data_IF_872883276629
#
_entry.id   IF_872883276629
#
_cell.length_a   1.000
_cell.length_b   1.000
_cell.length_c   1.000
_cell.angle_alpha   90.00
_cell.angle_beta   90.00
_cell.angle_gamma   90.00
#
_symmetry.space_group_name_H-M   'P 1'
#
loop_
_entity.id
_entity.type
_entity.pdbx_description
1 polymer ?
#
# COMPACT_ATOMS: atom_id res chain seq x y z
N UNK A 1 -15.12 16.50 -45.02
CA UNK A 1 -14.78 16.08 -44.03
C UNK A 1 -15.18 15.28 -43.30
N UNK A 2 -14.45 13.77 -42.91
CA UNK A 2 -15.08 12.82 -42.52
C UNK A 2 -14.64 12.37 -40.91
N UNK A 3 -15.96 12.33 -40.54
CA UNK A 3 -15.71 11.66 -39.14
C UNK A 3 -15.36 10.37 -38.56
N UNK A 4 -13.92 10.77 -38.17
CA UNK A 4 -13.37 9.27 -37.77
C UNK A 4 -14.08 8.73 -36.70
N UNK A 5 -14.63 7.85 -37.05
CA UNK A 5 -15.29 6.62 -36.04
C UNK A 5 -14.26 6.27 -35.25
N UNK A 6 -14.41 6.65 -33.98
CA UNK A 6 -13.75 6.27 -32.16
C UNK A 6 -13.76 5.01 -32.26
N UNK A 7 -13.04 3.90 -31.95
CA UNK A 7 -13.04 2.47 -31.78
C UNK A 7 -13.60 2.84 -30.36
N UNK A 8 -14.90 2.01 -30.44
CA UNK A 8 -15.36 1.72 -29.37
C UNK A 8 -14.90 0.64 -28.80
N UNK A 9 -13.63 0.66 -28.15
CA UNK A 9 -13.19 -0.66 -26.99
C UNK A 9 -14.36 -1.69 -26.49
N UNK A 10 -14.45 -2.77 -27.07
CA UNK A 10 -15.73 -3.43 -26.53
C UNK A 10 -15.27 -4.30 -25.58
N UNK A 11 -15.16 -3.98 -23.88
CA UNK A 11 -14.38 -4.56 -23.23
C UNK A 11 -15.66 -5.73 -22.63
N UNK A 12 -15.13 -6.62 -22.65
CA UNK A 12 -16.27 -8.04 -22.46
C UNK A 12 -16.09 -8.12 -20.88
N UNK A 13 -16.81 -7.26 -20.36
CA UNK A 13 -16.91 -6.72 -18.94
C UNK A 13 -17.36 -8.57 -18.16
N UNK A 14 -16.60 -9.09 -17.33
CA UNK A 14 -17.03 -10.06 -16.39
C UNK A 14 -16.95 -9.67 -14.75
N UNK A 15 -18.54 -9.21 -14.70
CA UNK A 15 -19.11 -8.79 -13.63
C UNK A 15 -18.63 -9.76 -12.55
N UNK A 16 -17.47 -9.85 -11.64
CA UNK A 16 -17.41 -10.53 -10.20
C UNK A 16 -17.69 -10.09 -8.96
N UNK A 17 -18.45 -10.12 -8.21
CA UNK A 17 -18.51 -9.04 -7.21
C UNK A 17 -18.11 -9.36 -5.85
N UNK A 18 -17.48 -8.78 -4.91
CA UNK A 18 -17.06 -9.27 -3.93
C UNK A 18 -17.50 -8.35 -2.84
N UNK A 19 -18.30 -9.25 -2.22
CA UNK A 19 -18.33 -8.19 -0.56
C UNK A 19 -17.60 -8.60 0.56
N UNK A 20 -17.03 -7.36 1.19
CA UNK A 20 -15.88 -7.80 1.87
C UNK A 20 -15.75 -8.36 3.30
N UNK A 21 -16.86 -9.27 3.86
CA UNK A 21 -17.01 -10.63 4.19
C UNK A 21 -16.91 -11.58 3.94
N UNK A 22 -16.38 -12.07 2.29
CA UNK A 22 -16.76 -13.14 1.65
C UNK A 22 -15.43 -13.38 0.70
N UNK A 23 -14.84 -14.41 1.05
CA UNK A 23 -13.12 -14.69 0.57
C UNK A 23 -13.86 -15.71 -1.02
N UNK A 24 -14.91 -16.01 -0.97
CA UNK A 24 -14.73 -16.30 -2.45
C UNK A 24 -15.66 -15.68 -3.87
N UNK A 25 -14.89 -15.32 -4.39
CA UNK A 25 -15.13 -14.67 -5.45
C UNK A 25 -16.20 -15.78 -6.26
N UNK A 26 -17.56 -14.93 -6.60
CA UNK A 26 -18.36 -15.57 -7.57
C UNK A 26 -18.24 -15.07 -8.61
N UNK A 27 -18.00 -15.96 -9.72
CA UNK A 27 -18.52 -15.86 -11.12
C UNK A 27 -20.16 -15.88 -11.15
N UNK A 28 -20.70 -14.68 -11.41
CA UNK A 28 -21.95 -15.39 -11.96
C UNK A 28 -22.24 -15.60 -13.22
N UNK A 29 -22.29 -16.62 -13.20
CA UNK A 29 -22.59 -17.46 -14.61
C UNK A 29 -23.72 -17.33 -15.48
N UNK A 30 -23.81 -17.11 -16.65
CA UNK A 30 -25.33 -17.65 -17.45
C UNK A 30 -26.09 -19.07 -17.07
N UNK A 31 -24.83 -19.77 -16.46
CA UNK A 31 -25.44 -21.16 -15.99
C UNK A 31 -24.84 -21.65 -14.71
N UNK A 32 -26.04 -21.93 -13.66
CA UNK A 32 -25.53 -22.16 -12.58
C UNK A 32 -24.79 -23.50 -12.06
N UNK A 33 -23.94 -24.25 -12.97
CA UNK A 33 -23.49 -25.63 -12.63
C UNK A 33 -22.05 -25.45 -12.43
N UNK A 34 -21.31 -24.65 -12.51
CA UNK A 34 -19.98 -24.77 -11.92
C UNK A 34 -19.24 -23.36 -11.88
N UNK A 35 -19.30 -23.21 -10.30
CA UNK A 35 -18.63 -22.22 -9.41
C UNK A 35 -17.66 -22.53 -9.49
N UNK A 36 -16.55 -21.73 -10.50
CA UNK A 36 -14.78 -21.75 -10.41
C UNK A 36 -14.93 -20.68 -9.35
N UNK A 37 -14.38 -21.08 -8.21
CA UNK A 37 -13.51 -20.24 -7.21
C UNK A 37 -11.87 -19.96 -7.85
N UNK A 38 -11.83 -18.79 -8.07
CA UNK A 38 -10.71 -18.14 -8.52
C UNK A 38 -9.88 -17.55 -7.50
N UNK A 39 -8.79 -17.52 -6.68
CA UNK A 39 -7.99 -17.19 -5.95
C UNK A 39 -7.22 -15.87 -6.46
N UNK A 40 -7.35 -15.01 -5.88
CA UNK A 40 -6.48 -13.81 -6.42
C UNK A 40 -5.54 -13.80 -5.73
N UNK A 41 -4.20 -13.51 -6.28
CA UNK A 41 -3.27 -13.42 -6.10
C UNK A 41 -1.98 -11.57 -6.58
N UNK A 42 -2.66 -10.93 -5.76
CA UNK A 42 -1.24 -9.76 -6.05
C UNK A 42 -0.10 -9.46 -5.73
N UNK A 43 0.75 -9.42 -6.30
CA UNK A 43 2.12 -8.76 -6.19
C UNK A 43 1.97 -7.66 -5.95
N UNK A 44 2.78 -6.72 -4.96
CA UNK A 44 3.40 -5.67 -5.26
C UNK A 44 4.49 -5.66 -6.07
N UNK A 45 4.76 -4.00 -6.78
CA UNK A 45 5.61 -4.17 -7.54
C UNK A 45 7.36 -4.26 -7.86
N UNK A 46 8.02 -4.35 -6.47
CA UNK A 46 8.84 -4.83 -6.02
C UNK A 46 9.04 -6.21 -6.52
N UNK A 47 8.12 -7.21 -6.55
CA UNK A 47 7.79 -8.39 -6.72
C UNK A 47 8.11 -8.52 -8.11
N UNK A 48 7.19 -8.51 -9.03
CA UNK A 48 7.08 -8.25 -10.16
C UNK A 48 8.45 -7.68 -10.80
N UNK A 49 8.89 -6.65 -10.19
CA UNK A 49 10.47 -6.16 -11.14
C UNK A 49 11.29 -7.74 -10.65
N UNK A 50 11.95 -8.20 -9.52
CA UNK A 50 12.63 -9.07 -9.01
C UNK A 50 12.38 -10.67 -9.87
N UNK A 51 11.05 -10.30 -10.56
CA UNK A 51 10.38 -11.60 -11.51
C UNK A 51 10.88 -11.26 -13.05
N UNK A 52 11.49 -10.02 -12.99
CA UNK A 52 11.49 -9.72 -14.33
C UNK A 52 13.17 -9.92 -14.86
N UNK A 53 13.70 -9.45 -13.49
CA UNK A 53 15.69 -9.66 -13.77
C UNK A 53 16.17 -10.06 -12.70
N UNK A 54 15.90 -11.86 -12.22
CA UNK A 54 16.54 -12.21 -10.94
C UNK A 54 17.72 -12.44 -10.57
N UNK A 55 18.52 -11.95 -12.04
CA UNK A 55 20.06 -12.49 -11.86
C UNK A 55 20.72 -10.62 -11.05
N UNK A 56 19.51 -9.48 -11.12
CA UNK A 56 20.02 -8.63 -10.31
C UNK A 56 19.97 -8.80 -9.13
N UNK A 57 19.66 -9.79 -8.61
CA UNK A 57 19.61 -9.81 -7.11
C UNK A 57 21.02 -10.66 -6.28
N UNK A 58 21.75 -10.79 -7.77
CA UNK A 58 23.23 -11.66 -7.56
C UNK A 58 23.64 -11.62 -6.04
N UNK A 59 23.81 -12.84 -4.73
CA UNK A 59 24.65 -12.58 -4.09
C UNK A 59 23.41 -12.28 -2.95
N UNK A 60 22.34 -12.23 -3.17
CA UNK A 60 21.14 -11.63 -2.27
C UNK A 60 20.49 -13.03 -1.82
N UNK A 61 20.50 -13.81 -0.56
CA UNK A 61 19.17 -14.68 -0.48
C UNK A 61 17.89 -14.52 -1.08
N UNK A 62 17.81 -13.39 -0.92
CA UNK A 62 16.00 -13.02 -1.94
C UNK A 62 16.46 -14.04 -3.56
N UNK A 63 17.47 -14.05 -3.94
CA UNK A 63 17.26 -14.20 -5.15
C UNK A 63 17.32 -15.76 -5.32
N UNK A 64 17.49 -16.72 -4.60
CA UNK A 64 16.84 -18.17 -4.41
C UNK A 64 15.21 -18.07 -4.48
N UNK A 65 14.57 -17.16 -3.43
CA UNK A 65 13.59 -16.88 -2.97
C UNK A 65 12.62 -16.59 -4.25
N UNK A 66 13.05 -15.66 -4.93
CA UNK A 66 12.40 -15.60 -6.69
C UNK A 66 12.82 -16.62 -7.69
N UNK A 67 13.98 -17.07 -7.44
CA UNK A 67 13.80 -18.38 -8.19
C UNK A 67 12.80 -18.73 -8.29
N UNK A 68 12.43 -19.63 -6.93
CA UNK A 68 11.83 -20.43 -6.39
C UNK A 68 10.27 -19.84 -6.36
N UNK A 69 10.29 -19.01 -6.45
CA UNK A 69 8.67 -18.54 -6.75
C UNK A 69 8.50 -18.21 -8.15
N UNK A 70 9.29 -18.43 -9.33
CA UNK A 70 9.35 -18.27 -10.56
C UNK A 70 8.78 -19.37 -10.87
N UNK A 71 9.14 -20.72 -10.44
CA UNK A 71 9.05 -22.20 -10.71
C UNK A 71 7.81 -22.40 -10.11
N UNK A 72 7.02 -21.82 -8.92
CA UNK A 72 5.94 -22.15 -8.72
C UNK A 72 4.49 -21.30 -9.12
N UNK A 73 5.43 -20.08 -9.51
CA UNK A 73 4.20 -19.66 -10.40
C UNK A 73 3.65 -19.97 -12.18
N UNK A 74 4.79 -20.67 -12.75
CA UNK A 74 5.07 -21.16 -13.66
C UNK A 74 4.41 -22.90 -13.85
N UNK A 75 5.22 -23.49 -13.08
CA UNK A 75 4.73 -25.35 -12.83
C UNK A 75 4.21 -25.26 -12.09
N UNK A 76 3.58 -25.20 -10.96
CA UNK A 76 2.66 -25.56 -9.96
C UNK A 76 1.55 -25.13 -9.58
N UNK A 77 0.95 -23.74 -10.00
CA UNK A 77 -0.13 -23.14 -9.99
C UNK A 77 -0.86 -23.47 -10.88
N UNK A 78 -2.30 -24.02 -10.64
CA UNK A 78 -3.19 -23.93 -11.79
C UNK A 78 -3.42 -22.48 -11.82
N UNK A 79 -3.32 -22.48 -13.22
CA UNK A 79 -3.26 -21.07 -14.16
C UNK A 79 -5.45 -21.07 -14.26
N UNK A 80 -6.10 -22.19 -14.40
CA UNK A 80 -7.38 -21.85 -14.30
C UNK A 80 -8.07 -21.67 -13.27
N UNK A 81 -7.73 -21.66 -11.90
CA UNK A 81 -7.84 -21.25 -10.78
C UNK A 81 -7.33 -20.59 -10.00
N UNK A 82 -6.61 -20.09 -10.53
CA UNK A 82 -5.79 -18.84 -9.97
C UNK A 82 -5.37 -17.63 -10.82
N UNK A 83 -5.39 -16.21 -10.66
CA UNK A 83 -5.46 -15.27 -11.26
C UNK A 83 -4.27 -14.17 -10.46
N UNK A 84 -3.52 -13.46 -11.58
CA UNK A 84 -2.47 -12.82 -10.70
C UNK A 84 -2.83 -11.42 -11.39
N UNK A 85 -3.80 -10.79 -11.00
CA UNK A 85 -3.80 -9.40 -11.66
C UNK A 85 -3.09 -7.77 -11.37
N UNK A 86 -2.83 -7.10 -12.12
CA UNK A 86 -2.48 -6.30 -12.04
C UNK A 86 -3.27 -4.80 -11.67
N UNK A 87 -2.95 -4.03 -10.93
CA UNK A 87 -3.91 -2.54 -10.60
C UNK A 87 -3.09 -1.31 -11.32
N UNK A 88 -4.11 -0.07 -11.03
CA UNK A 88 -3.47 1.39 -10.93
C UNK A 88 -2.63 1.50 -10.19
N UNK A 89 -2.39 1.05 -9.34
CA UNK A 89 -1.06 1.27 -8.50
C UNK A 89 0.29 0.73 -9.12
N UNK A 90 -0.04 -0.54 -9.84
CA UNK A 90 1.14 -0.79 -10.86
C UNK A 90 2.02 0.03 -11.63
N UNK A 91 0.66 0.61 -12.91
CA UNK A 91 0.95 1.70 -13.85
C UNK A 91 1.99 3.20 -12.68
N UNK A 92 1.03 3.42 -11.36
CA UNK A 92 1.91 4.52 -10.75
C UNK A 92 3.22 4.11 -10.83
N UNK A 93 3.41 2.89 -10.39
CA UNK A 93 5.18 2.60 -10.57
C UNK A 93 5.65 2.70 -11.72
N UNK A 94 5.37 2.08 -12.90
CA UNK A 94 5.67 2.43 -14.20
C UNK A 94 6.04 3.65 -14.19
N UNK A 95 4.53 4.68 -13.98
CA UNK A 95 4.69 6.00 -14.67
C UNK A 95 6.15 6.90 -13.63
N UNK A 96 6.18 6.84 -12.35
CA UNK A 96 6.75 7.15 -11.65
C UNK A 96 8.37 6.56 -11.84
N UNK A 97 8.81 5.46 -12.26
CA UNK A 97 9.65 4.96 -12.92
C UNK A 97 10.52 5.76 -13.86
N UNK A 98 11.82 5.12 -14.74
CA UNK A 98 12.39 5.77 -15.95
C UNK A 98 11.56 5.92 -17.38
N UNK A 99 10.85 6.57 -17.47
CA UNK A 99 10.22 6.70 -19.16
C UNK A 99 10.96 6.08 -19.89
N UNK A 100 12.39 5.76 -20.59
CA UNK A 100 12.86 5.06 -21.33
C UNK A 100 12.15 3.29 -21.21
N UNK A 101 11.49 2.67 -20.05
CA UNK A 101 11.40 1.69 -19.58
C UNK A 101 10.63 1.35 -19.31
N UNK A 102 8.96 2.01 -20.06
CA UNK A 102 7.56 1.83 -19.85
C UNK A 102 7.32 0.74 -20.60
N UNK A 103 7.75 0.70 -21.68
CA UNK A 103 6.97 -0.18 -22.87
C UNK A 103 7.72 -1.78 -21.99
N UNK A 104 9.04 -2.10 -21.75
CA UNK A 104 9.86 -3.06 -21.18
C UNK A 104 8.72 -3.48 -20.36
N UNK A 105 8.57 -2.69 -19.25
CA UNK A 105 7.73 -2.65 -17.98
C UNK A 105 6.52 -3.42 -18.31
N UNK A 106 5.84 -2.72 -19.06
CA UNK A 106 4.02 -2.89 -19.61
C UNK A 106 4.67 -4.17 -20.33
N UNK A 107 5.18 -4.63 -21.13
CA UNK A 107 5.47 -5.73 -21.83
C UNK A 107 5.53 -7.08 -20.49
N UNK A 108 6.21 -6.75 -19.51
CA UNK A 108 6.77 -7.67 -18.76
C UNK A 108 5.44 -7.93 -17.35
N UNK A 109 4.69 -6.85 -17.46
CA UNK A 109 3.54 -6.42 -16.55
C UNK A 109 2.08 -7.71 -17.68
N UNK A 110 2.17 -7.46 -18.58
CA UNK A 110 0.71 -8.01 -19.10
C UNK A 110 1.35 -9.47 -19.27
N UNK A 111 2.91 -10.11 -19.49
CA UNK A 111 3.49 -11.28 -19.84
C UNK A 111 3.10 -12.39 -18.41
N UNK A 112 3.15 -11.42 -17.05
CA UNK A 112 2.83 -12.32 -15.63
C UNK A 112 1.38 -12.36 -15.06
N UNK A 113 0.72 -11.14 -16.29
CA UNK A 113 -0.63 -11.17 -15.67
C UNK A 113 -1.48 -11.82 -16.20
N UNK A 114 -1.22 -11.91 -17.41
CA UNK A 114 -2.08 -12.50 -18.52
C UNK A 114 -2.99 -11.41 -19.04
N UNK A 115 -2.62 -9.71 -18.81
CA UNK A 115 -3.64 -8.92 -18.82
C UNK A 115 -4.77 -8.83 -17.96
N UNK A 116 -4.67 -9.02 -16.97
CA UNK A 116 -5.76 -9.69 -15.60
C UNK A 116 -5.79 -8.19 -15.10
N UNK A 117 -6.33 -7.31 -14.97
CA UNK A 117 -6.62 -6.45 -14.31
C UNK A 117 -7.78 -5.47 -13.13
N UNK A 118 -7.55 -5.45 -12.03
CA UNK A 118 -8.31 -4.95 -11.17
C UNK A 118 -8.63 -3.73 -11.18
N UNK A 119 -9.48 -2.96 -10.87
CA UNK A 119 -9.92 -1.88 -10.53
C UNK A 119 -11.21 -1.27 -9.69
N UNK A 120 -11.59 -0.19 -9.70
CA UNK A 120 -12.93 -0.10 -9.15
C UNK A 120 -13.24 0.82 -9.91
N UNK A 121 -14.81 0.92 -9.99
CA UNK A 121 -15.40 2.50 -10.52
C UNK A 121 -15.57 3.24 -9.16
N UNK A 122 -16.01 4.71 -9.54
CA UNK A 122 -15.88 5.56 -8.65
C UNK A 122 -17.67 5.86 -7.92
N UNK A 123 -18.29 4.38 -7.63
CA UNK A 123 -19.53 4.32 -7.14
C UNK A 123 -19.51 3.89 -5.74
N UNK A 124 -20.32 4.46 -5.03
CA UNK A 124 -20.36 4.37 -3.36
C UNK A 124 -20.08 2.92 -2.90
N UNK A 125 -20.72 1.77 -3.79
CA UNK A 125 -20.74 0.70 -3.68
C UNK A 125 -19.37 0.20 -3.21
N UNK A 126 -18.12 0.54 -3.75
CA UNK A 126 -16.31 0.07 -3.77
C UNK A 126 -16.45 -1.18 -4.32
N UNK A 127 -17.09 -1.99 -4.84
CA UNK A 127 -16.91 -2.96 -5.51
C UNK A 127 -15.70 -2.95 -6.41
N UNK A 128 -14.57 -4.09 -6.07
CA UNK A 128 -13.88 -4.42 -6.88
C UNK A 128 -13.89 -5.22 -8.32
N UNK A 129 -13.98 -5.13 -9.52
CA UNK A 129 -13.43 -5.54 -10.49
C UNK A 129 -12.75 -5.98 -11.14
N UNK A 130 -12.62 -7.01 -11.90
CA UNK A 130 -11.59 -7.90 -12.79
C UNK A 130 -12.31 -7.84 -14.12
N UNK A 131 -11.39 -7.40 -14.55
CA UNK A 131 -11.34 -7.39 -16.38
C UNK A 131 -10.25 -7.95 -16.92
N UNK A 132 -10.22 -8.19 -18.30
CA UNK A 132 -9.16 -8.52 -19.17
C UNK A 132 -8.96 -6.71 -19.57
N UNK A 133 -7.53 -6.62 -19.93
CA UNK A 133 -7.19 -5.63 -20.73
C UNK A 133 -6.38 -6.21 -21.66
N UNK A 134 -7.71 -5.23 -22.83
CA UNK A 134 -6.79 -5.67 -24.40
C UNK A 134 -5.44 -5.12 -24.82
N UNK A 135 -5.70 -4.01 -24.74
CA UNK A 135 -4.13 -2.91 -24.52
C UNK A 135 -4.11 -2.47 -23.66
N UNK A 136 -2.56 -2.84 -22.87
CA UNK A 136 -2.39 -2.55 -21.53
C UNK A 136 -1.72 -1.11 -21.92
N UNK A 137 -1.09 -0.91 -22.96
CA UNK A 137 -0.49 0.40 -23.23
C UNK A 137 -1.66 1.33 -23.93
N UNK A 138 -2.57 1.50 -24.00
CA UNK A 138 -3.56 2.70 -24.54
C UNK A 138 -3.99 2.36 -22.98
N UNK A 139 -4.43 1.59 -22.40
CA UNK A 139 -4.58 1.89 -20.95
C UNK A 139 -3.69 2.69 -19.95
N UNK A 140 -2.74 2.38 -19.97
CA UNK A 140 -1.43 3.10 -19.21
C UNK A 140 -1.26 4.46 -19.80
N UNK A 141 -1.45 4.85 -20.85
CA UNK A 141 -1.67 6.21 -21.63
C UNK A 141 -2.48 6.99 -21.02
N UNK A 142 -4.32 5.92 -20.81
CA UNK A 142 -5.36 7.07 -20.22
C UNK A 142 -4.68 7.22 -18.48
N UNK A 143 -4.74 6.14 -17.97
CA UNK A 143 -4.33 6.04 -16.50
C UNK A 143 -3.29 7.42 -16.59
N UNK A 144 -1.81 7.36 -17.50
CA UNK A 144 -0.66 8.29 -16.96
C UNK A 144 -1.31 10.06 -17.21
N UNK A 145 -2.45 10.07 -18.02
CA UNK A 145 -2.87 11.35 -18.22
C UNK A 145 -3.90 12.02 -17.05
N UNK A 146 -4.66 11.12 -16.19
CA UNK A 146 -4.70 11.23 -15.40
C UNK A 146 -4.53 12.04 -13.96
N UNK A 147 -3.30 10.76 -14.16
CA UNK A 147 -2.09 10.67 -13.05
C UNK A 147 -1.69 12.30 -12.98
N UNK A 148 -1.34 12.80 -14.72
CA UNK A 148 -0.35 14.65 -14.55
C UNK A 148 -2.12 15.18 -14.27
N UNK A 149 -2.76 14.98 -14.44
CA UNK A 149 -4.05 16.19 -14.52
C UNK A 149 -4.37 16.74 -13.05
N UNK A 150 -4.34 15.76 -11.73
CA UNK A 150 -5.40 15.74 -10.23
C UNK A 150 -4.57 17.20 -9.83
N UNK A 151 -3.31 18.02 -10.28
CA UNK A 151 -2.55 18.63 -9.25
C UNK A 151 -3.21 20.54 -9.16
N UNK A 152 -3.95 20.95 -9.76
CA UNK A 152 -4.09 22.55 -9.86
C UNK A 152 -5.18 22.98 -8.49
N UNK A 153 -6.03 22.59 -8.51
CA UNK A 153 -6.89 23.09 -7.18
C UNK A 153 -6.39 23.11 -6.02
N UNK A 154 -6.50 21.61 -5.47
CA UNK A 154 -6.50 21.24 -4.10
C UNK A 154 -5.06 21.87 -3.76
N UNK A 155 -3.91 22.40 -4.46
CA UNK A 155 -3.11 23.05 -3.89
C UNK A 155 -2.70 23.95 -3.36
N UNK A 156 -3.29 25.11 -3.92
CA UNK A 156 -3.64 26.19 -3.07
C UNK A 156 -3.77 26.27 -1.83
N UNK A 157 -5.11 25.32 -1.16
CA UNK A 157 -5.41 25.79 -0.12
C UNK A 157 -5.07 24.66 1.00
N UNK A 158 -4.38 23.72 0.61
CA UNK A 158 -3.43 22.79 1.37
C UNK A 158 -1.93 23.67 1.43
N UNK A 159 -1.84 24.60 0.93
CA UNK A 159 -0.10 25.63 0.79
C UNK A 159 -0.78 26.63 2.03
N UNK A 160 -1.58 26.76 2.28
CA UNK A 160 -2.42 28.00 2.99
C UNK A 160 -2.19 27.14 4.08
N UNK A 161 -2.60 26.07 4.61
CA UNK A 161 -2.98 25.52 5.76
C UNK A 161 -1.40 25.26 6.39
N UNK A 162 -0.43 24.46 5.07
CA UNK A 162 0.82 24.58 5.53
C UNK A 162 1.74 25.68 5.70
N UNK A 163 1.49 27.15 5.34
CA UNK A 163 2.07 28.19 5.95
C UNK A 163 1.95 28.57 7.28
N UNK A 164 0.21 28.06 7.61
CA UNK A 164 -0.19 28.89 8.73
C UNK A 164 0.26 27.77 10.44
N UNK A 165 0.30 26.66 9.77
CA UNK A 165 0.97 25.76 10.61
C UNK A 165 2.23 25.69 10.52
N UNK A 166 3.79 26.48 9.22
CA UNK A 166 4.75 26.65 9.63
C UNK A 166 4.60 27.86 10.71
N UNK A 167 3.71 28.92 10.32
CA UNK A 167 4.24 30.22 10.83
C UNK A 167 4.16 30.15 12.34
N UNK A 168 3.25 29.05 13.08
CA UNK A 168 2.82 28.68 14.25
C UNK A 168 3.59 27.86 14.91
N UNK A 169 4.48 27.17 14.37
CA UNK A 169 6.02 26.00 14.83
C UNK A 169 6.97 27.37 14.90
N UNK A 170 6.94 28.14 13.86
CA UNK A 170 8.14 29.24 13.85
C UNK A 170 8.46 30.07 15.15
N UNK A 171 6.88 30.65 15.35
CA UNK A 171 6.81 31.08 16.94
C UNK A 171 6.91 30.57 18.24
N UNK A 172 6.90 29.26 18.07
CA UNK A 172 6.84 28.29 19.34
C UNK A 172 8.54 27.44 19.44
N UNK A 173 9.29 27.48 17.92
CA UNK A 173 10.75 27.04 18.31
C UNK A 173 11.73 28.19 19.36
N UNK A 174 11.47 29.26 19.30
CA UNK A 174 11.85 30.36 20.12
C UNK A 174 12.07 29.45 21.72
N UNK A 175 10.88 29.32 21.81
CA UNK A 175 10.37 28.80 23.31
C UNK A 175 10.90 27.52 23.91
N UNK A 176 11.69 26.78 23.03
CA UNK A 176 11.91 25.16 22.85
C UNK A 176 13.18 25.16 23.68
N UNK A 177 13.80 24.74 25.13
CA UNK A 177 15.08 24.41 25.53
C UNK A 177 15.91 23.85 24.67
N UNK A 178 15.68 22.43 24.28
CA UNK A 178 16.45 21.71 23.61
C UNK A 178 16.72 22.45 22.18
N UNK A 179 17.77 22.69 22.25
CA UNK A 179 18.76 22.99 20.55
C UNK A 179 18.21 22.16 19.59
N UNK A 180 18.11 20.91 19.58
CA UNK A 180 17.97 19.76 19.01
C UNK A 180 16.68 19.62 18.25
N UNK A 181 15.73 19.87 19.16
CA UNK A 181 14.62 19.66 18.76
C UNK A 181 13.89 21.07 17.99
N UNK A 182 14.52 22.48 18.68
CA UNK A 182 14.52 23.41 17.91
C UNK A 182 14.99 23.60 16.53
N UNK A 183 16.28 22.96 16.13
CA UNK A 183 16.52 22.47 14.92
C UNK A 183 15.76 22.01 14.23
N UNK A 184 14.86 20.37 14.48
CA UNK A 184 14.32 20.10 13.84
C UNK A 184 12.92 21.07 13.41
N UNK A 185 12.57 21.68 14.45
CA UNK A 185 10.76 21.83 14.26
C UNK A 185 11.19 23.64 13.09
N UNK A 186 12.86 24.38 12.84
CA UNK A 186 13.32 25.20 12.19
C UNK A 186 13.13 24.52 10.81
N UNK A 187 13.90 23.07 10.96
CA UNK A 187 13.74 22.24 9.47
C UNK A 187 12.38 22.36 8.93
N UNK A 188 11.30 21.36 9.87
CA UNK A 188 10.08 21.20 9.61
C UNK A 188 9.26 22.32 8.93
N UNK A 189 9.53 23.97 9.51
CA UNK A 189 8.68 25.00 9.11
C UNK A 189 9.72 25.41 7.45
N UNK A 190 10.88 25.32 7.52
CA UNK A 190 11.13 25.16 5.42
C UNK A 190 11.01 24.14 5.19
N UNK A 191 10.57 23.06 5.41
CA UNK A 191 10.07 22.34 4.72
C UNK A 191 8.45 22.04 3.94
N UNK A 192 7.50 22.96 5.07
CA UNK A 192 6.05 22.69 5.03
C UNK A 192 5.95 24.03 3.90
N UNK A 193 7.16 25.24 4.13
CA UNK A 193 6.76 26.11 2.50
C UNK A 193 7.31 26.35 1.56
N UNK A 194 8.09 24.98 1.51
CA UNK A 194 8.90 24.81 0.62
C UNK A 194 8.02 23.66 -0.96
N UNK A 195 7.42 24.35 -2.04
CA UNK A 195 6.65 23.92 -2.78
C UNK A 195 7.12 22.62 -3.68
N UNK A 196 8.56 22.12 -3.22
CA UNK A 196 9.18 20.74 -3.73
C UNK A 196 8.83 19.45 -3.41
N UNK A 197 8.30 19.10 -4.26
CA UNK A 197 7.72 17.15 -3.53
C UNK A 197 8.81 16.70 -2.83
N UNK A 198 9.98 17.11 -2.62
CA UNK A 198 11.06 16.43 -2.16
C UNK A 198 10.80 16.73 -0.59
N UNK A 199 10.39 17.91 -0.24
CA UNK A 199 10.02 18.23 0.91
C UNK A 199 9.17 17.28 1.85
N UNK A 200 8.19 16.42 1.15
CA UNK A 200 7.39 15.46 2.18
C UNK A 200 8.03 14.50 2.53
N UNK A 201 9.40 13.90 1.78
CA UNK A 201 10.31 12.90 2.01
C UNK A 201 10.85 13.57 3.66
N UNK A 202 11.61 15.03 3.51
CA UNK A 202 11.78 15.82 4.46
C UNK A 202 11.58 16.18 5.61
N UNK A 203 10.44 16.07 5.85
CA UNK A 203 8.94 16.17 6.53
C UNK A 203 8.86 14.87 7.46
N UNK A 204 8.82 13.62 6.31
CA UNK A 204 9.27 12.25 7.27
C UNK A 204 10.26 12.28 7.71
N UNK A 205 11.37 12.60 7.14
CA UNK A 205 12.58 11.93 8.28
C UNK A 205 12.69 13.50 8.90
N UNK A 206 11.92 14.17 9.60
CA UNK A 206 12.10 15.31 10.56
C UNK A 206 11.27 14.40 11.79
N UNK A 207 10.13 13.91 11.39
CA UNK A 207 9.45 13.56 12.00
C UNK A 207 10.00 12.11 12.58
N UNK A 208 10.50 11.25 12.22
CA UNK A 208 11.55 10.35 12.41
C UNK A 208 12.54 10.98 13.37
N UNK A 209 13.14 11.84 13.01
CA UNK A 209 14.26 12.31 13.90
C UNK A 209 13.56 12.58 15.09
N UNK A 210 12.58 13.48 15.18
CA UNK A 210 11.47 14.17 16.59
C UNK A 210 11.08 13.09 17.38
N UNK A 211 10.59 11.68 16.54
CA UNK A 211 10.30 10.06 17.59
C UNK A 211 11.94 9.71 18.31
N UNK A 212 13.09 9.92 17.55
CA UNK A 212 14.66 9.94 17.98
C UNK A 212 15.28 10.36 19.26
N UNK A 213 14.86 11.77 19.20
CA UNK A 213 15.46 13.02 19.94
C UNK A 213 15.76 12.97 21.24
N UNK A 214 14.88 12.02 21.73
CA UNK A 214 14.40 11.76 23.15
C UNK A 214 13.98 13.23 24.02
N UNK A 215 14.39 13.16 25.41
CA UNK A 215 13.96 14.31 26.12
C UNK A 215 13.85 15.47 25.56
N UNK A 216 12.68 16.75 25.60
CA UNK A 216 13.11 17.98 25.27
C UNK A 216 13.37 18.85 26.34
N UNK A 217 13.61 18.17 27.45
CA UNK A 217 14.40 18.75 28.81
C UNK A 217 14.69 18.05 29.58
N UNK A 218 15.32 18.60 30.80
CA UNK A 218 16.09 17.86 32.03
C UNK A 218 14.20 16.94 32.78
N UNK A 219 13.11 17.57 32.46
CA UNK A 219 11.60 17.09 32.83
C UNK A 219 10.63 16.69 32.10
N UNK A 220 11.00 16.23 31.07
CA UNK A 220 9.96 16.21 29.90
C UNK A 220 10.23 14.97 28.68
N UNK A 221 10.17 13.92 29.09
CA UNK A 221 10.01 12.63 28.28
C UNK A 221 9.07 12.42 27.72
N UNK A 222 9.34 12.54 26.34
CA UNK A 222 8.19 12.38 24.98
C UNK A 222 7.90 10.88 24.78
N UNK A 223 7.23 10.31 25.45
CA UNK A 223 7.23 8.77 25.29
C UNK A 223 5.59 8.50 23.54
N UNK A 224 6.48 7.76 22.57
CA UNK A 224 5.80 8.14 21.41
C UNK A 224 4.65 6.63 21.67
N UNK A 225 3.69 6.18 21.36
CA UNK A 225 2.87 5.05 21.27
C UNK A 225 3.98 3.82 20.64
N UNK A 226 4.06 3.06 20.90
CA UNK A 226 5.10 1.86 20.26
C UNK A 226 4.65 0.85 20.46
N UNK A 227 4.37 -0.37 19.49
CA UNK A 227 4.25 -1.46 19.39
C UNK A 227 5.26 -2.47 18.52
N UNK A 228 5.68 -3.54 18.85
CA UNK A 228 6.84 -4.42 18.62
C UNK A 228 6.16 -5.32 17.38
N UNK A 229 6.74 -5.82 16.45
CA UNK A 229 6.40 -6.32 15.06
C UNK A 229 5.40 -7.67 15.64
N UNK A 230 5.29 -8.20 16.64
CA UNK A 230 4.92 -9.18 17.16
C UNK A 230 3.61 -9.19 17.05
N UNK A 231 3.39 -8.26 18.00
CA UNK A 231 1.90 -7.76 17.66
C UNK A 231 0.66 -8.12 16.38
N UNK A 232 1.49 -8.09 15.15
CA UNK A 232 0.38 -8.14 13.85
C UNK A 232 -0.23 -9.76 13.76
N UNK A 233 0.57 -10.53 15.02
CA UNK A 233 0.07 -12.05 15.09
C UNK A 233 -0.82 -11.94 16.39
N UNK A 234 -1.51 -11.27 16.92
CA UNK A 234 -2.72 -11.42 17.65
C UNK A 234 -3.86 -11.50 16.96
N UNK A 235 -4.56 -12.11 17.76
CA UNK A 235 -6.16 -11.75 17.26
C UNK A 235 -6.30 -10.39 16.88
N UNK A 236 -7.95 -9.94 16.33
CA UNK A 236 -8.16 -8.75 15.88
C UNK A 236 -8.44 -7.48 17.46
N UNK A 237 -9.02 -8.22 18.04
CA UNK A 237 -9.38 -7.85 19.83
C UNK A 237 -8.69 -7.31 20.14
N UNK A 238 -7.09 -8.98 20.42
CA UNK A 238 -6.33 -8.15 21.44
C UNK A 238 -5.37 -7.59 20.55
N UNK A 239 -5.18 -7.26 18.91
CA UNK A 239 -4.64 -6.17 18.74
C UNK A 239 -4.49 -5.09 19.06
N UNK A 240 -6.31 -4.83 18.95
CA UNK A 240 -6.65 -3.29 19.36
C UNK A 240 -6.52 -2.69 20.61
N UNK A 241 -6.93 -3.91 21.80
CA UNK A 241 -6.41 -3.45 23.24
C UNK A 241 -5.09 -3.33 23.19
N UNK A 242 -3.78 -3.77 22.27
CA UNK A 242 -2.84 -3.40 22.37
C UNK A 242 -2.35 -1.79 22.11
N UNK A 243 -3.42 -1.62 21.21
CA UNK A 243 -3.07 -0.17 20.50
C UNK A 243 -3.44 0.64 21.08
N UNK A 244 -4.76 0.26 22.15
CA UNK A 244 -5.22 1.28 22.87
C UNK A 244 -3.93 1.71 24.55
N UNK A 245 -4.01 0.51 24.75
CA UNK A 245 -2.74 0.50 25.67
C UNK A 245 -1.38 1.26 25.26
N UNK A 246 -1.14 1.07 24.13
CA UNK A 246 0.57 1.62 23.86
C UNK A 246 -0.18 3.36 23.84
N UNK A 247 -1.15 3.99 23.10
CA UNK A 247 -1.82 5.10 23.40
C UNK A 247 -2.05 5.61 24.37
N UNK A 248 -2.94 4.68 25.40
CA UNK A 248 -2.98 5.68 26.78
C UNK A 248 -1.32 5.57 27.50
N UNK A 249 -0.60 4.96 27.33
CA UNK A 249 0.84 5.26 27.98
C UNK A 249 2.14 5.84 27.55
N UNK A 250 1.65 6.71 26.17
CA UNK A 250 2.12 7.25 25.68
C UNK A 250 1.86 9.01 26.09
N UNK A 251 2.86 10.15 25.73
CA UNK A 251 2.72 11.28 25.77
C UNK A 251 1.76 11.52 25.06
N UNK A 252 0.65 11.27 24.11
CA UNK A 252 -0.07 12.08 23.08
C UNK A 252 -1.18 11.86 24.05
N UNK A 253 -2.50 13.20 23.38
CA UNK A 253 -3.25 13.39 23.91
C UNK A 253 -4.53 12.30 23.94
N UNK A 254 -4.38 11.38 23.42
CA UNK A 254 -5.46 10.36 23.13
C UNK A 254 -5.78 9.40 23.95
N UNK A 255 -6.94 9.01 24.61
CA UNK A 255 -7.05 7.86 25.78
C UNK A 255 -7.11 6.39 24.70
N UNK A 256 -7.45 6.91 23.80
CA UNK A 256 -7.67 5.21 22.94
C UNK A 256 -7.76 5.56 21.36
N UNK A 257 -7.53 4.46 20.20
CA UNK A 257 -7.53 4.24 18.83
C UNK A 257 -8.38 5.19 18.44
N UNK A 258 -9.97 5.09 19.09
CA UNK A 258 -10.91 6.34 18.35
C UNK A 258 -10.42 7.86 18.70
N UNK A 259 -10.37 7.92 19.37
CA UNK A 259 -9.78 9.48 19.92
C UNK A 259 -8.30 10.06 19.00
N UNK A 260 -8.00 9.03 18.80
CA UNK A 260 -6.53 9.60 17.96
C UNK A 260 -6.82 9.07 16.47
N UNK A 261 -7.72 8.63 15.71
CA UNK A 261 -8.27 8.47 14.34
C UNK A 261 -9.27 10.28 14.38
N UNK A 262 -9.94 10.23 15.06
CA UNK A 262 -10.88 11.48 15.33
C UNK A 262 -10.35 12.78 15.26
N UNK A 263 -8.74 12.62 16.29
CA UNK A 263 -8.39 13.99 16.43
C UNK A 263 -6.88 14.06 14.73
N UNK A 264 -7.15 13.06 14.76
CA UNK A 264 -5.65 12.97 13.16
C UNK A 264 -6.65 13.02 12.04
N UNK A 265 -7.39 12.97 11.49
CA UNK A 265 -7.96 12.53 10.75
C UNK A 265 -8.94 13.75 10.57
N UNK A 266 -9.32 14.93 10.64
CA UNK A 266 -9.71 16.10 10.97
C UNK A 266 -11.10 16.43 9.73
N UNK A 267 -11.00 15.72 8.62
CA UNK A 267 -11.53 15.93 7.69
C UNK A 267 -12.79 14.71 7.06
N UNK A 268 -14.07 15.29 6.57
CA UNK A 268 -15.23 14.41 6.50
C UNK A 268 -14.97 13.27 5.59
N UNK A 269 -14.62 11.94 5.53
CA UNK A 269 -14.07 11.15 4.60
C UNK A 269 -15.28 10.42 4.07
N UNK A 270 -16.81 11.49 4.30
CA UNK A 270 -17.87 10.90 4.30
C UNK A 270 -17.87 10.38 2.67
N UNK A 271 -17.31 11.10 1.72
CA UNK A 271 -16.93 11.32 -0.13
C UNK A 271 -16.43 9.56 -0.73
N UNK A 272 -15.48 9.29 0.62
CA UNK A 272 -14.22 8.19 0.27
C UNK A 272 -15.68 6.82 -0.20
N UNK A 273 -14.85 6.14 -1.09
CA UNK A 273 -15.17 5.02 -0.66
C UNK A 273 -15.01 4.31 0.80
N UNK A 274 -16.30 3.53 1.33
CA UNK A 274 -16.15 2.80 2.68
C UNK A 274 -14.55 1.95 2.99
N UNK A 275 -14.86 1.40 2.24
CA UNK A 275 -13.03 0.67 2.39
C UNK A 275 -11.48 1.59 2.65
N UNK A 276 -11.77 2.47 1.68
CA UNK A 276 -10.59 3.55 1.63
C UNK A 276 -10.47 4.42 2.49
N UNK A 277 -12.02 4.83 3.16
CA UNK A 277 -11.99 5.28 4.39
C UNK A 277 -11.43 4.60 5.57
N UNK A 278 -11.42 2.91 6.12
CA UNK A 278 -10.98 2.15 6.48
C UNK A 278 -10.01 1.85 6.51
N UNK A 279 -8.79 1.84 5.33
CA UNK A 279 -7.86 1.79 4.80
C UNK A 279 -6.76 3.16 5.64
N UNK A 280 -7.56 4.42 5.36
CA UNK A 280 -7.01 5.54 5.58
C UNK A 280 -7.04 5.48 7.49
N UNK A 281 -8.11 5.21 8.29
CA UNK A 281 -7.41 5.26 9.57
C UNK A 281 -7.23 4.07 10.16
N UNK A 282 -6.87 2.66 9.55
CA UNK A 282 -6.06 1.79 9.83
C UNK A 282 -4.64 2.11 9.54
N UNK A 283 -4.70 3.23 8.48
CA UNK A 283 -3.05 3.20 8.18
C UNK A 283 -2.57 4.04 9.11
N UNK A 284 -3.71 5.08 9.68
CA UNK A 284 -3.18 6.34 10.86
C UNK A 284 -2.78 5.71 11.81
N UNK A 285 -3.34 5.11 12.29
CA UNK A 285 -3.05 3.79 13.44
C UNK A 285 -1.35 3.23 13.49
N UNK A 286 -1.40 2.81 12.17
CA UNK A 286 -0.01 1.86 11.77
C UNK A 286 1.04 2.37 12.49
N UNK A 287 0.97 4.10 11.42
CA UNK A 287 1.97 4.77 11.41
C UNK A 287 2.05 5.60 12.87
N UNK A 288 1.12 6.16 14.05
CA UNK A 288 1.68 6.22 15.05
C UNK A 288 1.92 5.47 15.82
N UNK A 289 1.09 4.15 16.19
CA UNK A 289 2.32 2.90 17.07
C UNK A 289 3.47 3.19 16.46
N UNK A 290 4.24 3.10 15.36
CA UNK A 290 5.07 2.74 15.08
C UNK A 290 5.60 1.21 14.49
N UNK A 291 4.84 0.80 13.45
CA UNK A 291 4.69 -0.46 13.41
C UNK A 291 5.32 -0.70 11.77
N UNK A 292 4.98 0.07 11.28
CA UNK A 292 5.67 0.17 9.73
C UNK A 292 6.71 1.39 9.95
N UNK A 293 7.87 0.74 9.90
CA UNK A 293 9.34 2.11 9.96
C UNK A 293 10.21 2.22 8.14
N UNK A 294 9.42 3.13 7.93
CA UNK A 294 10.05 3.31 6.46
C UNK A 294 11.60 3.59 6.45
N UNK A 295 12.39 3.18 5.80
CA UNK A 295 13.51 3.92 5.30
C UNK A 295 13.48 4.83 4.31
N UNK A 296 13.46 5.78 4.88
CA UNK A 296 13.61 7.58 3.59
C UNK A 296 14.79 7.71 3.76
N UNK A 297 15.89 6.76 2.81
CA UNK A 297 16.66 7.22 2.31
C UNK A 297 16.69 8.27 1.27
N UNK A 298 15.76 7.74 0.40
CA UNK A 298 15.83 7.73 -1.02
C UNK A 298 14.48 9.06 -0.89
N UNK A 299 15.09 9.57 -1.96
CA UNK A 299 14.21 11.03 -1.97
C UNK A 299 12.49 10.91 -2.86
N UNK A 300 12.69 9.53 -3.23
CA UNK A 300 11.28 8.96 -3.84
C UNK A 300 10.27 8.58 -2.41
N UNK A 301 11.07 8.48 -1.32
CA UNK A 301 10.28 7.93 0.16
C UNK A 301 8.64 8.03 0.30
N UNK A 302 8.59 9.42 -0.03
CA UNK A 302 7.14 9.67 0.35
C UNK A 302 5.92 9.59 -0.84
N UNK A 303 6.52 9.41 -2.05
CA UNK A 303 6.07 8.87 -3.33
C UNK A 303 5.54 7.48 -3.48
N UNK A 304 6.90 6.73 -2.94
CA UNK A 304 6.96 4.91 -2.26
C UNK A 304 5.45 4.77 -1.39
N UNK A 305 5.91 5.51 -0.17
CA UNK A 305 4.46 5.68 0.83
C UNK A 305 3.03 5.73 0.03
N UNK A 306 2.96 6.69 -1.03
CA UNK A 306 1.95 6.93 -1.59
C UNK A 306 1.32 5.80 -2.90
N UNK A 307 2.29 5.27 -3.02
CA UNK A 307 1.90 4.19 -3.98
C UNK A 307 2.00 2.76 -3.23
N UNK A 308 2.21 2.22 -1.85
CA UNK A 308 1.99 1.38 -1.58
C UNK A 308 0.80 1.68 -0.77
N UNK A 309 0.25 2.99 -0.12
CA UNK A 309 -1.32 2.75 0.01
C UNK A 309 -2.00 2.67 -1.65
N UNK A 310 -2.20 2.26 -2.87
CA UNK A 310 -2.61 1.76 -3.58
C UNK A 310 -2.42 0.45 -3.73
N UNK A 311 -1.74 0.00 -3.53
CA UNK A 311 -1.01 -1.93 -3.52
C UNK A 311 -1.84 -2.10 -2.27
N UNK A 312 -2.46 -1.31 -1.01
CA UNK A 312 -3.25 -1.79 0.17
C UNK A 312 -4.06 -2.07 -0.30
N UNK A 313 -4.46 -0.90 -1.42
CA UNK A 313 -6.44 -0.41 -1.59
C UNK A 313 -6.89 -2.06 -2.14
N UNK A 314 -5.85 -2.29 -2.85
CA UNK A 314 -6.37 -3.91 -3.90
C UNK A 314 -5.87 -5.06 -3.34
N UNK A 315 -4.61 -5.39 -3.41
CA UNK A 315 -4.06 -5.94 -2.11
C UNK A 315 -4.71 -6.52 -0.76
N UNK A 316 -5.34 -5.96 0.06
CA UNK A 316 -6.02 -6.18 0.91
C UNK A 316 -7.38 -6.68 1.03
N UNK A 317 -7.50 -6.80 -0.35
CA UNK A 317 -9.11 -6.87 -0.75
C UNK A 317 -8.98 -8.43 -1.74
N UNK A 318 -8.00 -8.86 -1.88
CA UNK A 318 -7.25 -10.90 -2.34
C UNK A 318 -7.18 -11.47 -1.75
N UNK A 319 -7.07 -12.66 -1.99
CA UNK A 319 -7.10 -14.07 -1.13
C UNK A 319 -5.59 -14.36 -0.59
N UNK A 320 -4.51 -13.40 -1.44
CA UNK A 320 -3.17 -13.66 -1.37
C UNK A 320 -2.80 -12.09 -1.81
N UNK A 321 -1.80 -11.43 -0.39
CA UNK A 321 -0.91 -10.40 -1.05
C UNK A 321 0.25 -10.56 -0.54
N UNK A 322 0.87 -10.43 -2.06
CA UNK A 322 2.82 -10.57 -1.27
C UNK A 322 3.52 -9.67 -1.74
N UNK A 323 4.71 -9.20 -0.82
CA UNK A 323 5.54 -8.29 -1.24
C UNK A 323 6.96 -8.63 -0.72
N UNK A 324 7.97 -8.16 -1.39
CA UNK A 324 9.71 -8.06 -0.68
C UNK A 324 9.75 -6.88 0.01
N UNK A 325 8.75 -5.32 0.26
CA UNK A 325 9.38 -4.17 1.25
C UNK A 325 8.55 -5.16 2.55
N UNK A 326 9.62 -4.76 3.23
CA UNK A 326 9.23 -5.26 4.77
C UNK A 326 8.26 -4.80 5.35
N UNK A 327 8.71 -3.18 5.25
CA UNK A 327 7.97 -1.88 5.85
C UNK A 327 6.49 -2.35 5.32
N UNK A 328 6.15 -2.37 4.15
CA UNK A 328 5.00 -2.93 3.10
C UNK A 328 4.01 -4.07 3.96
N UNK A 329 5.15 -5.37 4.04
CA UNK A 329 4.64 -6.23 4.68
C UNK A 329 4.15 -6.29 5.76
N UNK A 330 4.63 -5.44 6.92
CA UNK A 330 3.87 -5.10 8.27
C UNK A 330 3.05 -4.34 8.35
N UNK A 331 2.97 -3.23 7.25
CA UNK A 331 1.73 -2.62 7.38
C UNK A 331 0.88 -3.22 6.88
N UNK A 332 0.90 -3.66 5.66
CA UNK A 332 -0.40 -5.04 5.83
C UNK A 332 -0.97 -6.09 6.71
N UNK A 333 0.27 -6.54 7.15
CA UNK A 333 -0.68 -7.60 8.20
C UNK A 333 -0.95 -6.62 9.15
N UNK A 334 -0.32 -5.75 9.74
CA UNK A 334 -0.94 -4.79 11.22
C UNK A 334 -2.17 -4.42 10.49
N UNK A 335 -2.53 -3.92 9.03
CA UNK A 335 -4.14 -3.29 8.60
C UNK A 335 -5.11 -4.71 8.47
N UNK A 336 -4.43 -6.09 7.91
CA UNK A 336 -5.16 -7.00 7.87
C UNK A 336 -6.08 -7.15 8.88
N UNK A 337 -5.16 -7.28 10.35
CA UNK A 337 -5.47 -7.57 11.65
C UNK A 337 -6.52 -6.68 11.96
N UNK A 338 -6.53 -5.16 11.85
CA UNK A 338 -6.95 -4.47 12.40
C UNK A 338 -8.53 -4.44 11.90
N UNK A 339 -8.37 -4.26 10.21
CA UNK A 339 -9.84 -4.54 10.13
C UNK A 339 -10.51 -6.00 9.67
N UNK A 340 -9.89 -6.89 10.65
CA UNK A 340 -10.49 -8.54 10.00
C UNK A 340 -10.42 -8.90 9.17
N UNK A 341 -9.56 -9.11 8.14
CA UNK A 341 -10.16 -9.23 6.69
C UNK A 341 -8.97 -10.61 6.27
N UNK A 342 -9.66 -11.08 5.82
CA UNK A 342 -9.63 -12.57 5.09
C UNK A 342 -8.37 -13.09 4.24
N UNK A 343 -7.80 -11.89 4.29
CA UNK A 343 -6.33 -11.62 2.98
C UNK A 343 -5.41 -12.57 3.51
N UNK A 344 -4.69 -13.10 3.53
CA UNK A 344 -3.05 -13.72 3.84
C UNK A 344 -1.75 -13.02 3.11
N UNK A 345 -1.16 -12.07 3.96
CA UNK A 345 0.06 -11.13 4.14
C UNK A 345 0.99 -12.09 3.62
N UNK A 346 1.56 -12.23 2.74
CA UNK A 346 3.13 -12.93 2.58
C UNK A 346 4.18 -12.02 2.13
N UNK A 347 5.49 -12.32 2.80
CA UNK A 347 7.11 -11.84 1.69
C UNK A 347 6.89 -12.99 1.17
N UNK A 348 7.83 -12.91 0.19
CA UNK A 348 8.28 -14.12 -1.30
C UNK A 348 8.49 -15.34 -0.28
N UNK A 349 9.75 -15.13 0.61
CA UNK A 349 9.93 -16.38 1.49
C UNK A 349 9.14 -17.51 1.76
N UNK A 350 7.86 -16.68 2.66
CA UNK A 350 6.78 -17.35 3.46
C UNK A 350 5.65 -17.27 2.54
N UNK A 351 5.39 -17.44 1.26
CA UNK A 351 4.70 -18.10 -0.02
C UNK A 351 5.00 -18.66 -0.22
N UNK A 352 6.09 -19.06 -0.79
CA UNK A 352 7.12 -19.75 -1.10
C UNK A 352 7.05 -21.41 -0.38
N UNK A 353 7.69 -21.10 0.81
CA UNK A 353 8.16 -21.84 1.94
C UNK A 353 6.38 -22.74 2.22
N UNK A 354 5.30 -22.01 2.82
CA UNK A 354 3.92 -22.32 2.69
C UNK A 354 3.38 -23.32 1.42
N UNK A 355 4.03 -22.58 0.44
CA UNK A 355 3.87 -23.55 -1.17
C UNK A 355 4.47 -24.91 -1.23
N UNK A 356 5.62 -25.02 -0.69
CA UNK A 356 6.45 -26.21 -0.91
C UNK A 356 5.42 -27.00 0.43
N UNK A 357 5.60 -26.78 1.55
CA UNK A 357 4.99 -27.19 2.43
C UNK A 357 3.86 -28.43 2.31
N UNK A 358 2.91 -27.15 1.80
CA UNK A 358 1.66 -27.77 1.08
C UNK A 358 2.13 -28.87 0.11
N UNK A 359 2.38 -28.82 -0.64
CA UNK A 359 3.27 -29.93 -1.96
C UNK A 359 3.32 -31.24 -1.64
N UNK A 360 4.34 -30.32 -0.61
CA UNK A 360 5.28 -31.72 0.18
C UNK A 360 3.58 -32.61 0.75
N UNK A 361 2.90 -32.12 1.27
CA UNK A 361 1.78 -32.79 1.99
C UNK A 361 0.97 -33.42 1.49
N UNK A 362 0.64 -32.84 0.32
CA UNK A 362 0.08 -33.62 -1.11
C UNK A 362 0.67 -34.72 -1.67
N UNK A 363 2.11 -35.03 -1.93
CA UNK A 363 2.71 -35.83 -2.52
C UNK A 363 3.27 -36.44 -0.89
N UNK A 364 2.90 -37.39 -0.64
CA UNK A 364 3.80 -37.89 0.83
C UNK A 364 4.99 -38.94 0.58
N UNK A 365 4.63 -39.23 -0.68
CA UNK A 365 6.04 -40.44 -0.83
C UNK A 365 6.68 -39.80 -2.49
N UNK A 366 8.16 -39.73 -2.11
CA UNK A 366 8.88 -39.13 -3.21
C UNK A 366 8.86 -39.16 -4.74
N UNK A 367 8.94 -38.67 -5.16
CA UNK A 367 9.11 -38.48 -7.25
C UNK A 367 9.49 -37.14 -7.24
#
# INVERSE_FOLDING_TARGET
MRATKGAQLRLKTYVMRHRAKDTKWKRTPENPSSQLVIIFIIFDWNVLTYLREPDKLSGSPLHFWVLALQEILFSWIDSKRTCFPFSTAHFADIYHGSSDLYDAKLQHLSQITDDWCLFEYPNPESELFLDRCVDIQAYFKICAEHMHSGSTESSEFLKNVQDNVAATLDGQAEEIPSEEWRTLILRLTTALRSQNMDNDTEILRINKAMRNAGPVGEDVQLDFPALSSSATSLDPVAFRASVDEAILNSSFPYRNSTEAIEGLLPYDLSTLPPFMRSLLEANVIVDLVGLSNEKLRKETAARSLHTDLQHLRYGLRTKFFITADEALLQRAKAISVWLDLPVIVFSIQEFVTLTVQVAKKQRPDGA
#
